data_IF_352476180218
#
_entry.id   IF_352476180218
#
_cell.length_a   1.000
_cell.length_b   1.000
_cell.length_c   1.000
_cell.angle_alpha   90.00
_cell.angle_beta   90.00
_cell.angle_gamma   90.00
#
_symmetry.space_group_name_H-M   'P 1'
#
loop_
_entity.id
_entity.type
_entity.pdbx_description
1 polymer ?
#
# COMPACT_ATOMS: atom_id res chain seq x y z
N UNK A 1 28.24 25.90 11.16
CA UNK A 1 26.83 25.16 10.27
C UNK A 1 27.10 24.29 9.36
N UNK A 2 27.87 23.12 10.11
CA UNK A 2 28.35 21.60 9.29
C UNK A 2 28.26 20.80 9.78
N UNK A 3 27.98 20.52 11.15
CA UNK A 3 28.10 19.50 12.07
C UNK A 3 26.60 18.85 12.44
N UNK A 4 25.81 19.92 12.15
CA UNK A 4 24.14 19.46 12.32
C UNK A 4 23.79 18.81 11.15
N UNK A 5 24.52 19.00 10.05
CA UNK A 5 23.53 18.14 8.56
C UNK A 5 24.27 16.73 8.98
N UNK A 6 25.67 16.87 9.17
CA UNK A 6 25.99 15.20 9.29
C UNK A 6 24.86 14.09 10.67
N UNK A 7 24.80 15.22 11.77
CA UNK A 7 24.05 14.05 12.63
C UNK A 7 22.73 13.94 12.17
N UNK A 8 22.21 14.51 11.68
CA UNK A 8 20.59 14.06 11.04
C UNK A 8 20.80 13.08 9.65
N UNK A 9 21.90 13.32 8.95
CA UNK A 9 21.63 11.84 8.17
C UNK A 9 22.28 10.62 8.61
N UNK A 10 23.02 10.66 9.61
CA UNK A 10 23.52 9.70 9.66
C UNK A 10 22.60 8.91 11.24
N UNK A 11 21.56 9.58 11.63
CA UNK A 11 20.34 9.48 12.60
C UNK A 11 19.44 8.95 11.66
N UNK A 12 19.00 9.28 10.67
CA UNK A 12 18.19 9.40 9.43
C UNK A 12 18.45 7.77 9.10
N UNK A 13 19.80 7.44 8.25
CA UNK A 13 20.15 6.48 8.21
C UNK A 13 20.13 5.02 8.71
N UNK A 14 20.38 5.45 10.47
CA UNK A 14 20.29 4.02 11.21
C UNK A 14 18.69 3.88 11.87
N UNK A 15 17.80 5.02 11.32
CA UNK A 15 16.31 4.88 11.76
C UNK A 15 15.47 3.94 10.46
N UNK A 16 16.40 4.03 9.18
CA UNK A 16 15.79 3.34 8.02
C UNK A 16 16.42 1.98 7.98
N UNK A 17 17.62 1.98 8.13
CA UNK A 17 18.04 0.63 8.27
C UNK A 17 17.67 -0.63 9.11
N UNK A 18 17.49 -0.10 10.44
CA UNK A 18 16.56 -0.77 11.62
C UNK A 18 15.13 -0.91 11.73
N UNK A 19 14.34 -0.20 10.91
CA UNK A 19 12.73 0.11 10.89
C UNK A 19 12.13 -1.34 10.43
N UNK A 20 12.19 -1.94 9.35
CA UNK A 20 11.69 -3.04 8.83
C UNK A 20 11.96 -4.42 9.76
N UNK A 21 12.58 -4.79 10.22
CA UNK A 21 12.86 -5.82 10.84
C UNK A 21 12.23 -5.64 12.37
N UNK A 22 11.57 -4.62 12.88
CA UNK A 22 11.31 -4.12 14.31
C UNK A 22 9.87 -3.90 13.50
N UNK A 23 9.44 -3.20 12.40
CA UNK A 23 7.84 -3.40 12.02
C UNK A 23 7.56 -4.61 11.72
N UNK A 24 8.20 -5.64 11.37
CA UNK A 24 7.73 -7.06 10.36
C UNK A 24 8.01 -7.81 11.94
N UNK A 25 8.61 -7.61 12.75
CA UNK A 25 8.33 -8.39 14.31
C UNK A 25 7.08 -7.96 14.73
N UNK A 26 7.10 -6.70 14.66
CA UNK A 26 5.79 -5.88 15.59
C UNK A 26 4.40 -6.92 14.85
N UNK A 27 4.75 -6.89 13.40
CA UNK A 27 2.98 -7.25 12.75
C UNK A 27 3.00 -8.86 12.76
N UNK A 28 4.27 -9.92 12.97
CA UNK A 28 3.99 -11.60 13.01
C UNK A 28 3.52 -11.55 14.52
N UNK A 29 4.19 -10.75 15.56
CA UNK A 29 3.57 -10.70 17.13
C UNK A 29 1.86 -11.05 17.05
N UNK A 30 1.82 -9.59 16.12
CA UNK A 30 -0.09 -9.30 15.65
C UNK A 30 -0.96 -10.66 15.01
N UNK A 31 -0.23 -11.45 14.74
CA UNK A 31 -0.74 -12.25 14.03
C UNK A 31 -0.98 -12.34 12.42
N UNK A 32 -0.10 -11.25 11.82
CA UNK A 32 -0.24 -10.85 10.04
C UNK A 32 0.71 -12.30 9.51
N UNK A 33 0.18 -12.61 8.31
CA UNK A 33 1.04 -13.79 8.02
C UNK A 33 2.23 -13.02 7.13
N UNK A 34 2.97 -13.58 6.96
CA UNK A 34 3.81 -13.17 6.01
C UNK A 34 3.95 -12.55 4.92
N UNK A 35 2.75 -13.12 3.80
CA UNK A 35 2.30 -12.61 2.75
C UNK A 35 1.73 -11.26 3.42
N UNK A 36 0.65 -10.96 4.23
CA UNK A 36 0.12 -9.76 4.48
C UNK A 36 1.13 -8.75 4.92
N UNK A 37 2.63 -9.08 5.91
CA UNK A 37 3.75 -8.35 6.13
C UNK A 37 4.46 -7.88 4.98
N UNK A 38 4.92 -8.96 3.71
CA UNK A 38 5.40 -8.77 2.57
C UNK A 38 4.47 -7.58 2.06
N UNK A 39 3.10 -7.26 2.06
CA UNK A 39 2.58 -6.45 0.81
C UNK A 39 2.17 -5.01 1.55
N UNK A 40 2.17 -5.08 3.38
CA UNK A 40 2.50 -4.21 4.23
C UNK A 40 4.32 -3.39 3.74
N UNK A 41 5.35 -4.13 3.83
CA UNK A 41 6.46 -3.33 4.02
C UNK A 41 6.77 -3.24 2.46
N UNK A 42 6.76 -3.66 1.60
CA UNK A 42 7.31 -4.17 0.16
C UNK A 42 7.11 -3.42 -1.01
N UNK A 43 5.39 -3.15 -0.89
CA UNK A 43 4.48 -3.03 -1.88
C UNK A 43 4.46 -1.61 -2.26
N UNK A 44 4.96 -1.26 -3.21
CA UNK A 44 5.51 0.40 -3.66
C UNK A 44 4.07 0.95 -4.26
N UNK A 45 2.89 0.50 -4.02
CA UNK A 45 1.58 1.30 -4.79
C UNK A 45 1.70 2.59 -3.32
N UNK A 46 1.33 2.83 -2.29
CA UNK A 46 1.50 3.51 -1.46
C UNK A 46 1.48 4.81 -2.33
N UNK A 47 1.09 6.25 -2.93
CA UNK A 47 1.43 7.21 -2.97
C UNK A 47 -0.40 7.92 -4.01
N UNK A 48 -0.05 8.77 -4.75
CA UNK A 48 -0.97 9.79 -6.06
C UNK A 48 -0.29 9.38 -6.93
N UNK A 49 -1.75 9.39 -7.88
CA UNK A 49 -1.39 9.32 -9.15
C UNK A 49 -1.75 10.51 -10.06
N UNK A 50 -0.93 11.95 -10.35
CA UNK A 50 -1.29 12.92 -10.76
C UNK A 50 -2.52 12.80 -11.90
N UNK A 51 -2.12 11.88 -12.60
CA UNK A 51 -2.64 11.87 -13.93
C UNK A 51 -3.95 10.92 -14.00
N UNK A 52 -4.28 10.34 -13.04
CA UNK A 52 -5.22 9.16 -12.85
C UNK A 52 -6.67 9.80 -13.37
N UNK A 53 -7.52 8.72 -14.26
CA UNK A 53 -8.67 9.26 -15.02
C UNK A 53 -9.46 9.09 -14.09
N UNK A 54 -9.57 8.24 -12.85
CA UNK A 54 -10.58 8.03 -11.65
C UNK A 54 -9.89 8.14 -10.30
N UNK A 55 -10.35 8.86 -9.47
CA UNK A 55 -10.11 9.33 -8.20
C UNK A 55 -11.27 9.27 -7.18
N UNK A 56 -11.51 8.01 -6.34
CA UNK A 56 -12.36 7.81 -5.34
C UNK A 56 -11.70 7.27 -4.07
N UNK A 57 -12.77 7.69 -3.21
CA UNK A 57 -12.07 7.80 -1.37
C UNK A 57 -13.35 7.36 -0.86
N UNK A 58 -13.05 6.75 0.32
CA UNK A 58 -14.11 5.92 1.25
C UNK A 58 -13.96 5.75 2.92
N UNK A 59 -14.32 6.65 3.32
CA UNK A 59 -14.18 5.68 4.89
C UNK A 59 -14.95 4.63 5.20
N UNK A 60 -14.31 3.61 5.82
CA UNK A 60 -14.58 2.45 6.57
C UNK A 60 -15.40 2.60 7.85
N UNK A 61 -16.13 2.04 8.08
CA UNK A 61 -17.22 2.11 9.21
C UNK A 61 -16.01 1.72 10.84
N UNK A 62 -15.00 0.92 10.06
CA UNK A 62 -13.90 1.12 11.63
C UNK A 62 -12.75 1.98 11.91
N UNK A 63 -12.78 3.34 10.54
CA UNK A 63 -12.33 4.33 11.03
C UNK A 63 -10.71 4.68 9.77
N UNK A 64 -10.87 3.42 9.04
CA UNK A 64 -9.94 3.28 8.22
C UNK A 64 -10.18 4.21 6.63
N UNK A 65 -9.57 5.12 6.70
CA UNK A 65 -9.67 5.68 5.27
C UNK A 65 -8.89 5.25 3.90
N UNK A 66 -9.51 4.93 2.96
CA UNK A 66 -8.74 4.62 1.84
C UNK A 66 -9.18 5.93 0.51
N UNK A 67 -7.69 6.34 -0.05
CA UNK A 67 -7.97 6.82 -1.51
C UNK A 67 -7.37 5.71 -2.56
N UNK A 68 -8.14 5.84 -3.46
CA UNK A 68 -7.66 5.49 -4.98
C UNK A 68 -7.25 6.08 -5.76
N UNK A 69 -6.40 5.46 -6.76
CA UNK A 69 -6.60 6.72 -7.91
C UNK A 69 -5.70 5.37 -9.08
N UNK A 70 -6.63 5.53 -9.95
CA UNK A 70 -7.12 4.72 -11.11
C UNK A 70 -6.59 5.24 -12.67
N UNK A 71 -5.22 4.78 -13.54
CA UNK A 71 -5.21 4.83 -14.85
C UNK A 71 -5.58 3.87 -15.63
N UNK A 72 -6.63 4.24 -16.83
CA UNK A 72 -7.16 3.34 -17.68
C UNK A 72 -7.12 3.70 -19.14
N UNK A 73 -6.57 2.70 -19.81
CA UNK A 73 -6.27 2.86 -21.16
C UNK A 73 -7.25 1.76 -21.73
N UNK A 74 -8.22 2.27 -22.69
CA UNK A 74 -8.79 1.02 -23.75
C UNK A 74 -9.15 0.00 -22.94
N UNK A 75 -10.11 0.11 -21.34
CA UNK A 75 -10.47 -0.72 -20.63
C UNK A 75 -9.52 -1.53 -20.04
N UNK A 76 -8.91 -1.19 -20.02
CA UNK A 76 -7.14 -2.32 -19.14
C UNK A 76 -7.21 -1.11 -17.94
N UNK A 77 -6.31 -1.78 -17.11
CA UNK A 77 -5.83 -1.04 -15.98
C UNK A 77 -4.50 -0.97 -16.35
N UNK A 78 -3.47 0.53 -16.28
CA UNK A 78 -2.41 0.63 -16.27
C UNK A 78 -2.06 0.58 -15.39
N UNK A 79 -2.22 1.77 -14.14
CA UNK A 79 -1.29 1.52 -12.84
C UNK A 79 -2.54 1.93 -11.78
N UNK A 80 -2.35 1.79 -10.69
CA UNK A 80 -3.00 2.13 -9.19
C UNK A 80 -2.33 2.53 -8.34
N UNK A 81 -2.86 3.46 -7.65
CA UNK A 81 -1.89 3.72 -6.28
C UNK A 81 -3.00 4.00 -5.14
N UNK A 82 -2.90 3.96 -4.39
CA UNK A 82 -3.52 3.73 -3.05
C UNK A 82 -3.02 5.05 -2.00
N UNK A 83 -3.66 5.96 -1.29
CA UNK A 83 -3.74 6.40 0.01
C UNK A 83 -4.04 5.89 0.93
N UNK A 84 -3.51 4.94 2.09
CA UNK A 84 -4.53 4.09 3.11
C UNK A 84 -3.98 4.82 4.58
N UNK A 85 -4.92 5.28 5.05
CA UNK A 85 -4.64 5.89 6.92
C UNK A 85 -5.61 4.84 7.73
N UNK A 86 -4.96 3.86 7.93
CA UNK A 86 -5.65 2.66 8.43
C UNK A 86 -4.51 1.97 9.21
N UNK A 87 -5.41 0.68 9.62
CA UNK A 87 -4.55 -0.52 9.96
C UNK A 87 -3.69 -1.66 9.50
N UNK A 88 -2.93 -1.77 9.40
CA UNK A 88 -2.28 -2.63 8.02
C UNK A 88 -2.21 -3.92 7.76
N UNK A 89 -3.61 -4.10 8.00
CA UNK A 89 -4.41 -5.00 7.66
C UNK A 89 -5.15 -4.07 5.92
N UNK A 90 -5.51 -3.24 6.13
CA UNK A 90 -5.76 -2.42 5.32
C UNK A 90 -5.27 -2.19 4.19
N UNK A 91 -3.83 -1.67 4.38
CA UNK A 91 -2.74 -1.57 3.97
C UNK A 91 -2.37 -2.33 3.20
N UNK A 92 -2.56 -3.45 3.70
CA UNK A 92 -2.06 -4.72 3.18
C UNK A 92 -3.10 -5.36 2.11
N UNK A 93 -4.09 -5.19 2.06
CA UNK A 93 -5.56 -5.61 1.28
C UNK A 93 -5.17 -4.60 0.11
N UNK A 94 -5.13 -3.07 0.24
CA UNK A 94 -4.85 -2.80 -0.75
C UNK A 94 -3.56 -3.20 -1.66
N UNK A 95 -2.52 -3.32 -1.21
CA UNK A 95 -1.46 -3.35 -1.84
C UNK A 95 -1.67 -4.48 -2.90
N UNK A 96 -2.65 -5.97 -1.97
CA UNK A 96 -2.98 -7.15 -2.50
C UNK A 96 -3.64 -6.70 -3.63
N UNK A 97 -4.63 -5.97 -3.59
CA UNK A 97 -5.45 -5.66 -5.15
C UNK A 97 -5.04 -5.41 -6.03
N UNK A 98 -3.69 -4.23 -6.03
CA UNK A 98 -3.50 -3.47 -7.32
C UNK A 98 -2.51 -5.27 -7.92
N UNK A 99 -1.86 -6.09 -7.04
CA UNK A 99 -1.41 -6.79 -8.13
C UNK A 99 -2.17 -7.84 -8.64
N UNK A 100 -3.50 -7.98 -8.16
CA UNK A 100 -4.51 -8.75 -8.74
C UNK A 100 -5.06 -8.24 -10.26
N UNK A 101 -5.41 -6.96 -9.82
CA UNK A 101 -6.37 -6.10 -10.81
C UNK A 101 -5.26 -5.56 -12.32
N UNK A 102 -3.89 -5.04 -11.70
CA UNK A 102 -2.94 -4.02 -12.56
C UNK A 102 -2.80 -4.98 -13.74
N UNK A 103 -2.79 -4.13 -15.04
CA UNK A 103 -2.94 -5.41 -16.59
C UNK A 103 -4.31 -5.94 -16.77
N UNK A 104 -5.11 -5.85 -15.89
CA UNK A 104 -6.30 -6.59 -16.08
C UNK A 104 -7.39 -5.75 -16.77
N UNK A 105 -8.44 -6.11 -17.61
CA UNK A 105 -9.78 -5.37 -17.53
C UNK A 105 -10.91 -5.18 -16.51
N UNK A 106 -11.48 -3.56 -16.78
CA UNK A 106 -12.55 -3.57 -15.81
C UNK A 106 -13.33 -4.33 -15.28
N UNK A 107 -13.76 -5.56 -16.05
CA UNK A 107 -14.56 -6.13 -15.88
C UNK A 107 -14.29 -7.32 -14.88
N UNK A 108 -12.73 -8.22 -15.06
CA UNK A 108 -12.45 -8.48 -14.20
C UNK A 108 -12.26 -8.23 -12.88
N UNK A 109 -11.80 -6.70 -13.04
CA UNK A 109 -11.28 -5.85 -11.74
C UNK A 109 -13.08 -6.00 -10.91
N UNK A 110 -13.82 -5.57 -11.72
CA UNK A 110 -15.02 -5.54 -11.11
C UNK A 110 -15.58 -7.16 -10.39
N UNK A 111 -14.92 -8.49 -10.76
CA UNK A 111 -15.46 -9.78 -10.49
C UNK A 111 -14.67 -9.96 -9.28
N UNK A 112 -13.65 -9.30 -8.89
CA UNK A 112 -12.88 -9.08 -7.38
C UNK A 112 -13.33 -8.91 -6.28
N UNK A 113 -13.28 -10.37 -5.33
CA UNK A 113 -13.75 -9.70 -3.86
C UNK A 113 -13.06 -10.16 -3.06
N UNK A 114 -13.18 -10.36 -1.34
CA UNK A 114 -12.14 -9.83 -0.53
C UNK A 114 -11.79 -11.94 -0.12
N UNK A 115 -12.45 -12.22 -0.59
CA UNK A 115 -11.96 -14.05 -0.47
C UNK A 115 -10.51 -14.12 -1.66
N UNK A 116 -11.02 -13.29 -2.79
CA UNK A 116 -9.60 -13.20 -4.14
C UNK A 116 -8.29 -12.68 -3.19
N UNK A 117 -8.25 -11.74 -2.34
CA UNK A 117 -7.76 -10.87 -1.66
C UNK A 117 -6.74 -11.84 -0.76
N UNK A 118 -7.79 -12.55 0.23
CA UNK A 118 -7.19 -13.46 1.43
C UNK A 118 -6.51 -14.64 1.01
N UNK A 119 -6.66 -15.23 0.03
CA UNK A 119 -6.05 -16.69 -0.80
C UNK A 119 -4.36 -16.14 -0.69
#
# INVERSE_FOLDING_TARGET
MHLLDSVNKEQTKILVENDNGNERKMLADLGYSEKAIYYYLEKPYMGTLPDADQVSEMLGTCGDTLKVFLKIDHNTIKDIRYQVLGCPGAISAAMASVDLVKGKDLEYAMSIDDGDVFT
#
